data_IF_410985324809
#
_entry.id   IF_410985324809
#
_cell.length_a   1.000
_cell.length_b   1.000
_cell.length_c   1.000
_cell.angle_alpha   90.00
_cell.angle_beta   90.00
_cell.angle_gamma   90.00
#
_symmetry.space_group_name_H-M   'P 1'
#
loop_
_entity.id
_entity.type
_entity.pdbx_description
1 polymer ?
#
# COMPACT_ATOMS: atom_id res chain seq x y z
N UNK A 1 6.51 14.32 -24.24
CA UNK A 1 7.51 13.75 -23.60
C UNK A 1 7.14 13.95 -21.50
N UNK A 2 7.35 14.78 -21.21
CA UNK A 2 7.70 15.00 -19.47
C UNK A 2 6.00 14.65 -19.27
N UNK A 3 4.79 14.78 -19.72
CA UNK A 3 3.14 14.47 -19.37
C UNK A 3 3.40 12.71 -19.34
N UNK A 4 4.31 11.88 -20.41
CA UNK A 4 4.21 10.67 -20.59
C UNK A 4 4.69 9.88 -19.57
N UNK A 5 5.98 10.53 -19.18
CA UNK A 5 7.04 9.81 -17.98
C UNK A 5 6.00 9.79 -17.06
N UNK A 6 5.30 10.64 -16.43
CA UNK A 6 4.82 11.13 -14.56
C UNK A 6 3.85 10.04 -15.12
N UNK A 7 2.64 9.84 -16.24
CA UNK A 7 1.75 9.12 -15.91
C UNK A 7 2.40 7.83 -15.89
N UNK A 8 2.92 7.35 -16.70
CA UNK A 8 3.97 6.08 -16.38
C UNK A 8 4.40 5.43 -15.36
N UNK A 9 5.21 6.56 -14.04
CA UNK A 9 5.48 5.93 -13.01
C UNK A 9 4.18 6.20 -11.94
N UNK A 10 3.04 6.98 -12.36
CA UNK A 10 1.77 6.01 -11.64
C UNK A 10 1.32 5.08 -11.38
N UNK A 11 1.42 4.95 -12.75
CA UNK A 11 1.02 3.26 -13.83
C UNK A 11 1.55 2.21 -12.33
N UNK A 12 3.17 2.93 -12.76
CA UNK A 12 3.79 1.25 -12.43
C UNK A 12 3.79 1.38 -10.59
N UNK A 13 3.88 2.50 -9.92
CA UNK A 13 3.64 2.14 -8.64
C UNK A 13 2.39 1.73 -8.31
N UNK A 14 1.23 1.75 -9.03
CA UNK A 14 -0.03 0.74 -8.79
C UNK A 14 0.05 -0.38 -9.21
N UNK A 15 0.86 -1.09 -10.20
CA UNK A 15 1.05 -2.15 -10.43
C UNK A 15 2.01 -2.79 -9.46
N UNK A 16 3.11 -2.15 -9.30
CA UNK A 16 4.09 -2.52 -7.80
C UNK A 16 3.21 -3.08 -6.57
N UNK A 17 2.80 -1.72 -6.42
CA UNK A 17 1.86 -2.17 -5.11
C UNK A 17 0.67 -2.96 -5.21
N UNK A 18 -0.12 -3.18 -6.38
CA UNK A 18 -0.97 -4.29 -6.64
C UNK A 18 0.20 -5.75 -6.75
N UNK A 19 1.20 -5.79 -7.14
CA UNK A 19 2.03 -7.31 -6.92
C UNK A 19 2.11 -7.67 -5.62
N UNK A 20 3.14 -6.71 -5.08
CA UNK A 20 3.20 -6.39 -3.80
C UNK A 20 1.92 -7.02 -2.53
N UNK A 21 0.89 -6.48 -2.68
CA UNK A 21 0.02 -7.35 -1.84
C UNK A 21 -0.44 -8.30 -2.35
N UNK A 22 -0.08 -8.65 -3.33
CA UNK A 22 -0.97 -10.37 -3.78
C UNK A 22 0.45 -11.18 -3.30
N UNK A 23 1.58 -10.34 -3.06
CA UNK A 23 2.94 -11.47 -2.61
C UNK A 23 2.48 -11.97 -1.58
N UNK A 24 1.40 -10.76 -0.88
CA UNK A 24 1.15 -11.08 1.09
C UNK A 24 0.46 -12.37 1.00
N UNK A 25 -0.18 -12.57 0.03
CA UNK A 25 -1.02 -14.14 0.35
C UNK A 25 -0.17 -14.68 0.62
N UNK A 26 1.02 -15.28 -0.15
CA UNK A 26 1.72 -16.50 0.28
C UNK A 26 2.07 -16.19 1.47
N UNK A 27 2.38 -15.32 2.06
CA UNK A 27 2.61 -15.29 4.14
C UNK A 27 1.22 -15.26 4.55
N UNK A 28 0.28 -15.01 4.46
CA UNK A 28 -0.96 -14.76 4.61
C UNK A 28 -1.88 -16.74 4.63
N UNK A 29 -1.43 -17.50 3.48
CA UNK A 29 -1.80 -18.68 3.72
C UNK A 29 -1.11 -19.61 5.25
N UNK A 30 0.44 -19.37 5.02
CA UNK A 30 1.25 -19.59 5.61
C UNK A 30 0.94 -19.51 7.58
N UNK A 31 0.12 -18.34 7.58
CA UNK A 31 0.44 -17.33 9.15
C UNK A 31 -1.13 -17.77 9.77
N UNK A 32 -2.25 -18.03 8.51
CA UNK A 32 -3.69 -18.40 9.03
C UNK A 32 -3.69 -20.01 9.31
N UNK A 33 -3.09 -20.44 9.00
CA UNK A 33 -2.56 -22.36 8.83
C UNK A 33 -2.57 -22.08 10.10
N UNK A 34 -1.61 -21.55 11.08
CA UNK A 34 -0.55 -21.30 12.22
C UNK A 34 -1.71 -20.90 13.37
N UNK A 35 -2.28 -19.58 13.00
CA UNK A 35 -2.69 -18.69 13.85
C UNK A 35 -4.39 -18.22 13.62
N UNK A 36 -4.67 -18.87 12.70
CA UNK A 36 -6.56 -18.32 12.50
C UNK A 36 -6.94 -17.19 12.30
N UNK A 37 -7.85 -16.35 12.95
CA UNK A 37 -8.02 -15.32 13.31
C UNK A 37 -7.46 -14.54 14.45
N UNK A 38 -6.45 -14.18 14.10
CA UNK A 38 -5.50 -12.77 14.71
C UNK A 38 -5.81 -11.79 14.05
N UNK A 39 -5.27 -10.68 14.85
CA UNK A 39 -5.08 -9.37 14.26
C UNK A 39 -4.47 -9.09 13.07
N UNK A 40 -2.84 -10.25 12.95
CA UNK A 40 -1.82 -10.43 12.35
C UNK A 40 -2.58 -10.92 10.93
N UNK A 41 -3.29 -11.76 10.76
CA UNK A 41 -3.98 -12.36 9.69
C UNK A 41 -4.80 -11.68 9.00
N UNK A 42 -5.74 -11.10 10.24
CA UNK A 42 -6.82 -9.59 9.29
C UNK A 42 -5.91 -8.61 8.59
N UNK A 43 -4.57 -8.53 9.33
CA UNK A 43 -3.73 -7.55 8.63
C UNK A 43 -3.53 -7.34 7.29
N UNK A 44 -3.07 -8.82 7.15
CA UNK A 44 -2.95 -9.36 5.61
C UNK A 44 -3.77 -9.76 4.87
N UNK A 45 -5.14 -10.22 5.37
CA UNK A 45 -6.13 -10.24 4.45
C UNK A 45 -6.29 -8.33 4.12
N UNK A 46 -6.51 -7.83 4.73
CA UNK A 46 -6.61 -6.54 4.46
C UNK A 46 -5.87 -5.77 3.03
N UNK A 47 -4.60 -5.89 3.16
CA UNK A 47 -3.75 -5.86 2.06
C UNK A 47 -3.86 -6.73 0.73
N UNK A 48 -4.40 -8.35 0.85
CA UNK A 48 -4.45 -9.05 -0.14
C UNK A 48 -6.02 -8.49 -0.92
N UNK A 49 -6.99 -7.84 -0.07
CA UNK A 49 -8.20 -7.21 -0.26
C UNK A 49 -7.99 -6.15 -1.07
N UNK A 50 -6.97 -5.56 -0.96
CA UNK A 50 -6.26 -4.04 -1.42
C UNK A 50 -5.89 -4.19 -2.96
N UNK A 51 -4.79 -4.84 -2.55
CA UNK A 51 -4.24 -5.75 -3.99
C UNK A 51 -5.18 -6.40 -4.79
N UNK A 52 -5.84 -7.09 -4.76
CA UNK A 52 -7.03 -7.79 -5.58
C UNK A 52 -7.71 -6.23 -6.15
N UNK A 53 -8.17 -5.72 -5.48
CA UNK A 53 -8.99 -4.05 -5.78
C UNK A 53 -8.42 -3.45 -6.90
N UNK A 54 -6.91 -3.58 -6.66
CA UNK A 54 -5.83 -2.25 -7.85
C UNK A 54 -5.45 -3.16 -9.08
N UNK A 55 -5.61 -4.78 -9.00
CA UNK A 55 -5.03 -5.78 -10.15
C UNK A 55 -6.31 -5.45 -10.85
N UNK A 56 -7.63 -5.68 -10.17
CA UNK A 56 -8.73 -5.17 -10.99
C UNK A 56 -8.96 -4.21 -12.10
N UNK A 57 -9.05 -3.36 -10.52
CA UNK A 57 -9.23 -1.68 -11.37
C UNK A 57 -8.17 -0.78 -11.75
N UNK A 58 -7.41 -0.87 -10.68
CA UNK A 58 -5.96 -0.21 -11.41
C UNK A 58 -4.96 -0.35 -12.95
N UNK A 59 -5.12 -1.97 -12.56
CA UNK A 59 -3.87 -2.37 -13.66
C UNK A 59 -3.60 -1.91 -15.41
N UNK A 60 -4.72 -1.60 -15.87
CA UNK A 60 -5.02 -0.92 -17.23
C UNK A 60 -6.06 0.96 -17.20
N UNK A 61 -6.15 1.13 -16.06
CA UNK A 61 -7.09 2.46 -15.70
C UNK A 61 -6.52 3.43 -15.38
N UNK A 62 -5.91 4.46 -16.33
CA UNK A 62 -5.43 5.59 -15.96
C UNK A 62 -5.93 6.67 -15.08
N UNK A 63 -7.74 6.61 -15.15
CA UNK A 63 -8.23 7.42 -13.89
C UNK A 63 -7.82 7.05 -12.69
N UNK A 64 -7.46 5.99 -12.30
CA UNK A 64 -7.21 5.09 -11.24
C UNK A 64 -5.85 5.40 -10.63
N UNK A 65 -4.70 5.39 -11.78
CA UNK A 65 -3.08 5.82 -10.71
C UNK A 65 -2.94 7.21 -10.28
N UNK A 66 -3.38 8.23 -10.64
CA UNK A 66 -2.88 9.05 -9.71
C UNK A 66 -4.02 8.99 -8.39
N UNK A 67 -5.49 9.12 -8.77
CA UNK A 67 -6.07 9.27 -7.01
C UNK A 67 -5.92 7.65 -6.20
N UNK A 68 -5.21 6.60 -6.69
CA UNK A 68 -5.00 5.79 -6.08
C UNK A 68 -3.44 5.96 -5.36
N UNK A 69 -2.23 6.43 -6.02
CA UNK A 69 -1.28 7.04 -5.68
C UNK A 69 -1.12 7.67 -4.02
N UNK A 70 -2.17 8.90 -4.14
CA UNK A 70 -2.22 9.98 -3.32
C UNK A 70 -3.09 9.43 -2.07
N UNK A 71 -4.04 8.40 -2.64
CA UNK A 71 -4.57 7.74 -1.35
C UNK A 71 -4.42 6.80 -0.57
N UNK A 72 -3.68 5.90 -1.51
CA UNK A 72 -2.46 4.92 -1.27
C UNK A 72 -1.74 5.75 -0.04
N UNK A 73 -1.02 6.73 -0.18
CA UNK A 73 0.25 7.30 -0.12
C UNK A 73 -0.67 8.25 1.24
N UNK A 74 -1.23 8.50 1.16
CA UNK A 74 -2.05 9.57 2.65
C UNK A 74 -2.15 8.69 3.07
N UNK A 75 -3.04 7.15 3.35
CA UNK A 75 -3.47 6.20 3.99
C UNK A 75 -2.15 5.93 4.90
N UNK A 76 -1.35 5.06 4.29
CA UNK A 76 0.07 4.54 4.43
C UNK A 76 0.72 5.64 5.29
N UNK A 77 0.96 6.88 5.33
CA UNK A 77 1.69 7.60 5.72
C UNK A 77 1.24 8.36 6.68
N UNK A 78 0.24 8.07 6.91
CA UNK A 78 -0.84 8.36 8.08
C UNK A 78 -0.55 7.02 9.46
N UNK A 79 -0.64 5.67 8.69
CA UNK A 79 -0.58 4.55 9.27
C UNK A 79 0.72 4.74 10.23
N UNK A 80 1.84 5.07 9.40
CA UNK A 80 3.02 5.48 10.21
C UNK A 80 3.84 6.06 10.86
N UNK A 81 3.22 7.33 10.82
CA UNK A 81 2.93 8.16 11.92
C UNK A 81 2.12 7.76 12.89
N UNK A 82 1.17 7.14 12.60
CA UNK A 82 0.26 6.87 13.80
C UNK A 82 1.22 5.57 14.43
N UNK A 83 2.51 4.85 13.86
CA UNK A 83 3.30 3.89 14.64
C UNK A 83 4.04 3.92 15.06
N UNK A 84 4.38 5.49 14.19
CA UNK A 84 5.64 6.50 15.02
C UNK A 84 5.33 6.73 16.45
N UNK A 85 4.20 7.48 16.11
CA UNK A 85 3.96 8.37 17.77
C UNK A 85 3.31 7.18 19.03
N UNK A 86 2.88 5.86 18.34
CA UNK A 86 2.34 5.01 19.34
C UNK A 86 2.87 3.88 18.77
N UNK A 87 4.54 3.41 18.93
CA UNK A 87 4.59 1.96 18.84
C UNK A 87 4.45 0.77 19.52
N UNK A 88 4.11 -0.24 18.50
CA UNK A 88 2.83 -1.26 19.11
C UNK A 88 1.87 -1.02 19.77
N UNK A 89 0.99 -0.55 19.08
CA UNK A 89 -0.17 0.56 19.70
C UNK A 89 -1.36 -1.11 19.59
N UNK A 90 -1.86 -1.26 21.19
CA UNK A 90 -2.62 -2.81 21.29
C UNK A 90 -2.00 -3.69 21.10
N UNK A 91 -0.56 -3.72 20.56
CA UNK A 91 -0.36 -5.25 20.13
C UNK A 91 -0.39 -5.94 18.71
N UNK A 92 -0.94 -4.88 18.11
CA UNK A 92 -1.61 -4.33 16.81
C UNK A 92 -0.07 -4.77 15.92
N UNK A 93 -0.17 -5.55 14.80
CA UNK A 93 1.32 -5.77 14.12
C UNK A 93 1.20 -4.83 12.99
N UNK A 94 0.52 -3.96 12.83
CA UNK A 94 -0.01 -2.64 11.65
C UNK A 94 1.32 -1.36 11.98
N UNK A 95 1.51 -1.57 13.68
CA UNK A 95 2.33 -0.39 14.15
C UNK A 95 3.36 -1.08 15.13
N UNK A 96 3.85 -2.62 14.82
CA UNK A 96 5.01 -2.89 14.77
C UNK A 96 6.15 -1.93 14.12
N UNK A 97 8.01 -2.03 14.16
CA UNK A 97 8.54 -1.26 14.03
C UNK A 97 8.88 -1.63 12.43
N UNK A 98 8.90 -2.80 11.90
CA UNK A 98 9.15 -3.20 10.46
C UNK A 98 7.86 -2.72 9.65
N UNK A 99 7.01 -2.95 9.80
CA UNK A 99 6.06 -2.33 9.36
C UNK A 99 5.41 -0.77 9.08
N UNK A 100 5.79 -0.01 10.47
CA UNK A 100 6.15 1.19 10.39
C UNK A 100 6.90 1.78 9.44
N UNK A 101 7.83 1.26 9.22
CA UNK A 101 9.00 1.41 8.14
C UNK A 101 8.08 1.51 6.84
N UNK A 102 7.66 -0.20 6.67
CA UNK A 102 7.16 -0.38 5.51
C UNK A 102 5.92 0.36 4.99
N UNK A 103 5.42 0.38 6.08
CA UNK A 103 4.13 1.44 5.16
C UNK A 103 4.78 3.16 5.78
N UNK A 104 5.85 3.88 6.04
CA UNK A 104 6.12 4.74 5.79
C UNK A 104 6.83 5.02 4.35
N UNK A 105 7.58 3.56 3.94
CA UNK A 105 8.21 3.82 2.50
C UNK A 105 7.04 3.77 1.19
N UNK A 106 5.77 3.26 1.50
CA UNK A 106 4.75 3.02 1.01
C UNK A 106 4.21 4.66 0.76
N UNK A 107 3.40 4.86 2.06
CA UNK A 107 3.00 6.09 1.92
C UNK A 107 3.69 7.34 1.38
N UNK A 108 5.28 7.48 1.47
CA UNK A 108 6.01 8.72 1.01
C UNK A 108 6.11 8.60 -0.28
N UNK A 109 6.25 7.35 -0.51
CA UNK A 109 6.34 7.35 -2.11
C UNK A 109 5.52 7.49 -3.03
N UNK A 110 3.85 6.79 -2.24
CA UNK A 110 2.66 6.69 -3.47
C UNK A 110 2.44 8.75 -2.88
N UNK A 111 2.54 9.34 -1.59
CA UNK A 111 2.71 10.96 -1.89
C UNK A 111 3.57 11.26 -3.02
N UNK A 112 4.57 11.21 -2.95
CA UNK A 112 5.78 11.96 -3.78
C UNK A 112 5.32 11.96 -5.20
N UNK A 113 4.56 10.42 -5.58
CA UNK A 113 4.42 9.75 -7.15
C UNK A 113 3.00 10.40 -7.45
N UNK A 114 2.34 10.92 -6.78
CA UNK A 114 1.35 11.20 -6.68
C UNK A 114 0.55 12.83 -7.01
N UNK A 115 1.75 13.34 -6.20
CA UNK A 115 1.70 14.48 -6.20
C UNK A 115 2.83 14.82 -7.89
N UNK A 116 3.32 14.20 -8.50
CA UNK A 116 4.38 14.44 -9.82
C UNK A 116 3.32 15.22 -10.42
N UNK A 117 2.94 16.89 -10.62
CA UNK A 117 2.26 17.52 -11.20
C UNK A 117 1.80 17.09 -12.61
N UNK A 118 0.61 17.19 -13.25
CA UNK A 118 0.29 17.27 -14.58
C UNK A 118 0.52 18.48 -14.62
N UNK A 119 1.32 19.48 -15.13
CA UNK A 119 1.09 21.11 -15.14
C UNK A 119 0.13 20.80 -16.60
N UNK A 120 -1.01 21.31 -16.45
CA UNK A 120 -2.09 21.34 -17.11
C UNK A 120 -1.40 22.47 -18.42
#
# INVERSE_FOLDING_TARGET
MRQHTKQQAQKWYTRIIGIFFVLVLMTLITDYSKLGHRPETWHKIFHVLLGAVVLYYGWNNRKFWKPFALANGAFFAYIALFGLAFPDFGGLDAFNRLDTILHGIVGTSGLVIGLLNEKK
#
